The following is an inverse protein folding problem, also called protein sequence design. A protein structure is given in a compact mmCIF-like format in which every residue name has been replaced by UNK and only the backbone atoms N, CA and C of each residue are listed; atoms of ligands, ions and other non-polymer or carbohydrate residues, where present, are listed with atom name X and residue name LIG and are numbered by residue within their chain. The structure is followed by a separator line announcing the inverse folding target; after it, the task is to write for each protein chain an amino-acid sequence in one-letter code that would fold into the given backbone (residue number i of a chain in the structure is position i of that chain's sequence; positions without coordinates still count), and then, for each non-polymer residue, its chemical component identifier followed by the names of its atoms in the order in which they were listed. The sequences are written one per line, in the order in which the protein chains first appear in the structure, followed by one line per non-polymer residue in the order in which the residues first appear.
data_IF_155253215263
#
_entry.id   IF_155253215263
#
_cell.length_a   1.000
_cell.length_b   1.000
_cell.length_c   1.000
_cell.angle_alpha   90.00
_cell.angle_beta   90.00
_cell.angle_gamma   90.00
#
_symmetry.space_group_name_H-M   'P 1'
#
loop_
_entity.id
_entity.type
_entity.pdbx_description
1 polymer ?
#
# COMPACT_ATOMS: atom_id res chain seq x y z
N UNK A 1 -21.56 -20.33 4.74
CA UNK A 1 -20.98 -19.85 4.42
C UNK A 1 -20.74 -19.38 4.54
N UNK A 2 -20.42 -19.28 4.83
CA UNK A 2 -19.63 -18.43 4.54
C UNK A 2 -19.62 -18.21 4.19
N UNK A 3 -19.01 -17.80 3.97
CA UNK A 3 -18.98 -16.92 3.92
C UNK A 3 -18.20 -16.41 3.70
N UNK A 4 -17.77 -16.11 4.05
CA UNK A 4 -16.88 -15.63 3.83
C UNK A 4 -16.10 -14.93 3.29
N UNK A 5 -15.90 -15.36 3.57
CA UNK A 5 -14.97 -14.70 3.29
C UNK A 5 -15.32 -13.81 2.59
N UNK A 6 -14.82 -13.52 1.77
CA UNK A 6 -14.56 -12.69 1.55
C UNK A 6 -14.10 -12.13 1.45
N UNK A 7 -14.30 -11.25 1.86
CA UNK A 7 -14.17 -10.31 2.00
C UNK A 7 -12.74 -9.94 2.44
N UNK A 8 -12.13 -10.65 2.45
CA UNK A 8 -11.22 -10.11 2.67
C UNK A 8 -10.60 -9.65 1.76
N UNK A 9 -10.67 -9.57 1.56
CA UNK A 9 -9.82 -9.37 0.38
C UNK A 9 -10.66 -8.22 0.16
N UNK A 10 -11.11 -7.29 0.94
CA UNK A 10 -11.53 -6.24 0.73
C UNK A 10 -9.95 -5.04 0.75
N UNK A 11 -8.73 -4.81 -0.49
CA UNK A 11 -7.83 -3.87 -0.59
C UNK A 11 -8.34 -2.32 -0.39
N UNK A 12 -8.11 -1.54 0.38
CA UNK A 12 -8.16 -0.08 0.31
C UNK A 12 -7.87 0.42 -0.98
N UNK A 13 -9.06 1.35 -1.82
CA UNK A 13 -7.54 1.69 -2.38
C UNK A 13 -6.87 3.34 -2.78
N UNK A 14 -6.32 3.40 -3.32
CA UNK A 14 -5.28 4.45 -3.65
C UNK A 14 -4.92 4.63 -4.52
N UNK A 15 -6.20 5.94 -5.19
CA UNK A 15 -6.25 6.31 -6.32
C UNK A 15 -4.75 7.34 -6.78
N UNK A 16 -4.56 6.86 -8.16
CA UNK A 16 -3.31 8.37 -8.07
C UNK A 16 -3.39 8.45 -10.17
N UNK A 17 -2.99 9.64 -10.05
CA UNK A 17 -3.06 10.35 -11.24
C UNK A 17 -1.52 10.33 -12.47
N UNK A 18 -1.06 9.69 -11.90
CA UNK A 18 0.34 9.19 -12.57
C UNK A 18 0.78 7.91 -12.56
N UNK A 19 1.79 7.99 -13.12
CA UNK A 19 2.26 6.14 -13.79
C UNK A 19 2.40 5.56 -12.65
N UNK A 20 2.96 6.29 -11.77
CA UNK A 20 3.25 5.16 -10.37
C UNK A 20 3.12 6.20 -9.24
N UNK A 21 3.47 5.67 -8.02
CA UNK A 21 3.83 6.35 -7.63
C UNK A 21 4.60 5.89 -6.06
N UNK A 22 5.99 6.12 -5.49
CA UNK A 22 6.55 5.81 -4.52
C UNK A 22 5.94 4.69 -3.37
N UNK A 23 6.64 3.98 -2.91
CA UNK A 23 6.18 3.47 -1.71
C UNK A 23 5.32 3.86 -0.45
N UNK A 24 6.69 5.18 -0.09
CA UNK A 24 6.45 5.80 1.06
C UNK A 24 5.10 6.76 1.42
N UNK A 25 5.56 7.50 -0.55
CA UNK A 25 4.32 8.03 -0.78
C UNK A 25 2.60 7.76 -1.03
N UNK A 26 3.00 6.56 -1.51
CA UNK A 26 1.57 5.86 -0.95
C UNK A 26 0.94 5.56 0.24
N UNK A 27 1.67 5.21 1.18
CA UNK A 27 1.22 4.99 2.52
C UNK A 27 0.89 6.84 3.36
N UNK A 28 1.39 7.99 2.84
CA UNK A 28 1.16 8.87 2.91
C UNK A 28 -0.17 9.09 2.30
N UNK A 29 -0.12 8.68 1.21
CA UNK A 29 -1.93 9.21 0.48
C UNK A 29 -3.09 8.62 0.99
N UNK A 30 -2.33 7.20 1.50
CA UNK A 30 -3.91 6.25 1.88
C UNK A 30 -3.83 6.45 3.93
N UNK A 31 -3.12 7.32 4.47
CA UNK A 31 -3.20 7.97 5.41
C UNK A 31 -2.88 6.16 6.30
N UNK A 32 -2.04 5.32 5.30
CA UNK A 32 -1.42 4.38 6.33
C UNK A 32 -0.59 4.34 8.07
N UNK A 33 -0.15 5.53 7.45
CA UNK A 33 0.71 6.24 8.57
C UNK A 33 0.19 7.90 8.81
N UNK A 34 0.36 8.26 10.47
CA UNK A 34 0.49 9.39 10.39
C UNK A 34 1.31 10.93 10.65
N UNK A 35 2.24 10.25 10.34
CA UNK A 35 2.87 11.06 9.79
C UNK A 35 4.50 10.78 9.14
N UNK A 36 4.67 11.66 8.61
CA UNK A 36 6.31 11.48 7.30
C UNK A 36 7.22 10.66 7.98
N UNK A 37 7.30 11.05 8.45
CA UNK A 37 9.07 10.09 9.01
C UNK A 37 8.24 9.20 9.48
N UNK A 38 7.33 8.17 9.83
CA UNK A 38 7.28 7.21 9.91
C UNK A 38 6.96 6.24 9.09
N UNK A 39 6.81 6.41 7.85
CA UNK A 39 6.41 5.82 6.49
C UNK A 39 8.43 5.09 6.48
N UNK A 40 9.27 6.16 6.58
CA UNK A 40 10.07 5.56 6.55
C UNK A 40 11.22 4.23 7.22
N UNK A 41 10.59 4.61 8.63
CA UNK A 41 10.82 3.84 9.69
C UNK A 41 10.08 2.66 9.19
N UNK A 42 9.18 2.14 9.01
CA UNK A 42 8.39 0.88 9.15
C UNK A 42 8.48 0.49 7.65
N UNK A 43 8.95 1.15 6.80
CA UNK A 43 9.19 0.50 5.71
C UNK A 43 10.59 -0.26 5.74
N UNK A 44 11.64 0.18 6.47
CA UNK A 44 12.58 -0.10 6.31
C UNK A 44 13.17 -1.28 7.70
N UNK A 45 12.20 -1.17 8.55
CA UNK A 45 12.19 -2.23 9.80
C UNK A 45 11.22 -3.50 8.71
N UNK A 46 11.09 -3.46 8.05
CA UNK A 46 10.68 -4.86 7.31
C UNK A 46 8.52 -4.82 7.55
N UNK A 47 8.07 -3.78 8.24
CA UNK A 47 7.05 -4.25 8.25
C UNK A 47 5.36 -4.08 7.14
N UNK A 48 6.28 -3.67 6.05
CA UNK A 48 5.26 -3.39 5.05
C UNK A 48 5.90 -4.22 3.89
N UNK A 49 4.79 -4.88 3.02
CA UNK A 49 4.67 -5.81 2.09
C UNK A 49 4.11 -5.36 1.08
N UNK A 50 5.29 -5.80 -0.09
CA UNK A 50 4.56 -5.29 -1.26
C UNK A 50 4.12 -6.83 -2.16
N UNK A 51 3.17 -6.83 -2.54
CA UNK A 51 2.60 -7.71 -3.55
C UNK A 51 3.08 -9.09 -2.59
N UNK A 52 2.96 -8.96 -1.43
CA UNK A 52 2.76 -10.34 -0.44
C UNK A 52 4.38 -10.32 0.06
N UNK A 53 5.43 -9.82 -0.83
CA UNK A 53 6.57 -9.83 -0.11
C UNK A 53 7.46 -8.65 0.85
N UNK A 54 7.96 -8.48 1.44
CA UNK A 54 8.90 -7.83 2.55
C UNK A 54 9.36 -6.66 1.61
N UNK A 55 9.29 -5.13 2.07
CA UNK A 55 10.13 -4.32 0.93
C UNK A 55 10.16 -3.49 1.79
N UNK A 56 11.63 -3.46 1.65
CA UNK A 56 12.02 -1.90 2.93
C UNK A 56 12.74 -0.95 1.98
N UNK A 57 12.51 -1.09 0.90
CA UNK A 57 13.09 -0.01 -0.30
C UNK A 57 11.71 0.99 -0.11
N UNK A 58 11.92 2.13 0.24
CA UNK A 58 10.64 3.22 0.37
C UNK A 58 10.53 3.76 -0.60
N UNK A 59 11.22 3.78 -1.63
CA UNK A 59 11.61 4.41 -2.71
C UNK A 59 10.88 3.28 -3.73
N UNK A 60 10.49 2.12 -3.87
CA UNK A 60 9.70 1.27 -4.35
C UNK A 60 8.44 1.74 -5.24
N UNK A 61 8.69 1.91 -6.74
CA UNK A 61 7.50 2.33 -7.53
C UNK A 61 6.52 1.26 -7.46
N UNK A 62 5.27 1.57 -7.39
CA UNK A 62 4.13 0.84 -6.97
C UNK A 62 3.18 1.44 -8.59
N UNK A 63 2.64 0.74 -8.99
CA UNK A 63 1.74 0.72 -10.12
C UNK A 63 0.46 0.50 -9.82
N UNK A 64 -0.73 1.00 -11.07
CA UNK A 64 -1.97 0.37 -10.53
C UNK A 64 -1.96 -1.22 -10.53
N UNK A 65 -2.48 -1.45 -10.12
CA UNK A 65 -2.58 -2.95 -9.84
C UNK A 65 -2.06 -3.86 -8.71
N UNK A 66 -0.55 -2.97 -8.20
CA UNK A 66 0.03 -3.12 -7.29
C UNK A 66 -0.69 -3.15 -5.87
N UNK A 67 -0.16 -4.07 -4.28
CA UNK A 67 -0.39 -3.80 -3.57
C UNK A 67 0.55 -3.61 -2.57
N UNK A 68 0.19 -3.08 -1.65
CA UNK A 68 0.96 -2.84 -0.24
C UNK A 68 0.19 -3.07 1.54
N UNK A 69 0.63 -4.20 2.08
CA UNK A 69 0.07 -3.82 3.04
C UNK A 69 1.05 -3.53 4.49
N UNK A 70 -0.10 -3.32 5.08
CA UNK A 70 0.98 -2.48 6.58
C UNK A 70 -0.17 -3.09 7.80
N UNK A 71 0.29 -3.14 8.59
CA UNK A 71 -0.55 -3.10 10.11
C UNK A 71 -1.70 -4.30 9.63
N UNK A 72 -1.49 -5.01 9.06
CA UNK A 72 -2.78 -6.19 9.03
C UNK A 72 -3.47 -5.71 7.66
N UNK A 73 -3.53 -4.59 7.07
CA UNK A 73 -4.30 -3.41 6.27
C UNK A 73 -3.47 -3.84 4.82
N UNK A 74 -4.81 -4.19 3.88
CA UNK A 74 -3.83 -4.54 2.41
C UNK A 74 -4.29 -2.81 1.65
N UNK A 75 -3.96 -2.41 0.55
CA UNK A 75 -4.10 -1.77 0.16
C UNK A 75 -4.30 -1.79 -1.54
N UNK A 76 -4.31 -1.11 -2.37
CA UNK A 76 -4.27 -1.23 -3.71
C UNK A 76 -4.28 -0.13 -4.66
N UNK A 77 -3.19 0.46 -5.07
CA UNK A 77 -3.00 1.33 -5.95
C UNK A 77 -3.68 1.12 -7.43
N UNK A 78 -4.70 2.11 -7.71
CA UNK A 78 -5.53 2.23 -8.77
C UNK A 78 -5.55 3.46 -9.72
N UNK A 79 -5.95 3.46 -10.73
CA UNK A 79 -5.64 4.52 -11.75
C UNK A 79 -6.69 5.59 -11.23
N UNK A 80 -6.67 6.72 -10.92
CA UNK A 80 -7.98 7.64 -10.98
C UNK A 80 -8.16 8.40 -12.44
N UNK A 81 -7.20 8.25 -12.93
CA UNK A 81 -7.30 9.10 -14.23
C UNK A 81 -8.17 8.67 -15.26
N UNK A 82 -9.42 7.96 -15.08
CA UNK A 82 -10.15 7.47 -15.80
C UNK A 82 -11.51 8.42 -16.44
#
# INVERSE_FOLDING_TARGET
MKVTVKKKSSAIAVPITTEFIKLEAAMKLSNAISSGGTAKNVIQDGLVTVDGEVCAMRGKKLYPGNRFSFDGVTYEIVNAAL
#
